data_IF_474068001372
#
_entry.id   IF_474068001372
#
_cell.length_a   1.000
_cell.length_b   1.000
_cell.length_c   1.000
_cell.angle_alpha   90.00
_cell.angle_beta   90.00
_cell.angle_gamma   90.00
#
_symmetry.space_group_name_H-M   'P 1'
#
loop_
_entity.id
_entity.type
_entity.pdbx_description
1 polymer ?
#
# COMPACT_ATOMS: atom_id res chain seq x y z
N UNK A 1 24.99 -13.31 20.85
CA UNK A 1 25.55 -12.16 20.50
C UNK A 1 24.56 -11.25 20.15
N UNK A 2 24.42 -10.10 20.45
CA UNK A 2 23.61 -9.13 20.10
C UNK A 2 24.03 -8.15 19.03
N UNK A 3 23.19 -7.49 17.65
CA UNK A 3 23.32 -6.78 17.38
C UNK A 3 21.99 -5.84 16.47
N UNK A 4 21.24 -5.71 17.21
CA UNK A 4 21.16 -3.82 17.18
C UNK A 4 20.83 -3.63 15.79
N UNK A 5 19.44 -2.89 15.75
CA UNK A 5 18.28 -1.96 14.93
C UNK A 5 18.92 -0.59 14.85
N UNK A 6 18.94 -0.10 13.26
CA UNK A 6 19.04 1.27 13.41
C UNK A 6 19.27 1.83 12.12
N UNK A 7 17.79 2.47 11.06
CA UNK A 7 18.24 3.06 9.99
C UNK A 7 17.20 4.47 9.84
N UNK A 8 17.90 5.23 10.44
CA UNK A 8 17.66 6.87 10.30
C UNK A 8 17.51 7.13 9.14
N UNK A 9 16.15 7.87 8.48
CA UNK A 9 15.75 8.60 7.44
C UNK A 9 16.70 10.24 7.60
N UNK A 10 17.64 10.47 6.90
CA UNK A 10 18.55 11.96 7.37
C UNK A 10 17.47 12.92 5.81
N UNK A 11 16.54 14.11 6.52
CA UNK A 11 16.07 14.68 5.89
C UNK A 11 17.21 15.73 5.37
N UNK A 12 17.88 15.76 4.09
CA UNK A 12 18.78 17.04 4.04
C UNK A 12 17.78 18.01 3.34
N UNK A 13 18.34 19.57 3.57
CA UNK A 13 17.89 20.47 3.99
C UNK A 13 18.35 21.23 3.39
N UNK A 14 18.67 21.32 1.69
CA UNK A 14 19.54 22.50 1.06
C UNK A 14 19.16 23.85 0.81
N UNK A 15 19.67 24.51 1.56
CA UNK A 15 19.42 25.67 1.40
C UNK A 15 20.48 26.69 0.23
N UNK A 16 20.20 27.61 -0.51
CA UNK A 16 21.07 28.66 -1.37
C UNK A 16 20.33 29.89 -1.46
N UNK A 17 20.39 30.79 -0.62
CA UNK A 17 21.36 31.52 -1.86
C UNK A 17 20.71 32.93 -1.93
N UNK A 18 20.70 34.32 -1.94
CA UNK A 18 22.19 35.09 -1.30
C UNK A 18 22.18 36.52 -2.06
N UNK A 19 23.05 37.02 -0.86
CA UNK A 19 22.25 38.66 -0.56
C UNK A 19 23.41 39.09 -1.76
N UNK A 20 22.99 39.85 -2.80
CA UNK A 20 23.99 40.91 -3.59
C UNK A 20 23.48 42.38 -2.92
N UNK A 21 24.18 43.31 -2.18
CA UNK A 21 24.71 44.35 -2.04
C UNK A 21 25.31 44.81 -2.95
N UNK A 22 24.88 46.61 -3.34
CA UNK A 22 26.35 46.85 -3.85
C UNK A 22 25.20 48.31 -4.58
N UNK A 23 25.52 49.64 -4.62
CA UNK A 23 26.13 50.80 -3.87
C UNK A 23 25.61 52.30 -3.21
N UNK A 24 25.28 52.20 -2.81
CA UNK A 24 24.91 54.18 -2.48
C UNK A 24 25.92 55.23 -3.27
N UNK A 25 25.01 56.23 -4.20
CA UNK A 25 25.24 57.09 -4.54
C UNK A 25 24.61 58.39 -3.80
N UNK A 26 25.35 59.17 -3.76
CA UNK A 26 24.84 60.78 -3.06
C UNK A 26 24.91 61.53 -3.86
N UNK A 27 23.45 62.11 -3.86
CA UNK A 27 23.21 63.45 -4.87
C UNK A 27 22.36 64.15 -3.39
N UNK A 28 22.99 65.36 -3.66
CA UNK A 28 22.77 66.20 -2.49
C UNK A 28 21.65 67.02 -2.93
N UNK A 29 21.11 67.22 -1.96
CA UNK A 29 19.44 68.61 -1.86
C UNK A 29 18.77 69.46 -2.82
N UNK A 30 18.02 69.51 -3.25
CA UNK A 30 16.95 70.29 -2.97
C UNK A 30 15.75 69.92 -2.18
N UNK A 31 15.09 70.42 -1.12
CA UNK A 31 14.36 70.37 -0.33
C UNK A 31 13.20 71.55 -0.72
N UNK A 32 12.42 70.51 -1.42
CA UNK A 32 10.82 71.04 -1.73
C UNK A 32 10.40 70.94 -0.28
N UNK A 33 9.62 71.69 -0.34
CA UNK A 33 7.95 71.96 1.19
C UNK A 33 7.42 71.18 1.24
N UNK A 34 7.28 70.14 2.44
CA UNK A 34 5.55 68.86 2.13
C UNK A 34 4.36 69.74 1.84
N UNK A 35 3.54 69.13 0.91
CA UNK A 35 2.19 69.50 0.75
C UNK A 35 1.62 69.09 1.78
N UNK A 36 0.16 69.70 2.36
CA UNK A 36 -0.56 69.34 3.44
C UNK A 36 -0.82 67.41 3.54
N UNK A 37 -1.01 67.08 4.36
CA UNK A 37 -1.36 65.76 4.46
C UNK A 37 -2.74 65.19 3.26
N UNK A 38 -2.69 64.57 2.45
CA UNK A 38 -4.03 63.92 2.10
C UNK A 38 -4.95 63.57 3.46
N UNK A 39 -6.40 64.35 2.74
CA UNK A 39 -7.29 63.78 4.12
C UNK A 39 -6.88 62.26 4.49
N UNK A 40 -7.14 61.82 5.90
CA UNK A 40 -6.82 60.39 6.16
C UNK A 40 -8.32 59.59 5.51
N UNK A 41 -7.71 58.84 3.92
CA UNK A 41 -8.57 57.71 3.56
C UNK A 41 -8.93 56.92 4.50
N UNK A 42 -10.23 56.57 4.84
CA UNK A 42 -10.63 55.84 5.72
C UNK A 42 -9.88 54.57 5.99
N UNK A 43 -9.53 53.64 6.54
CA UNK A 43 -8.83 51.96 6.07
C UNK A 43 -9.81 51.25 5.65
N UNK A 44 -9.68 50.68 5.12
CA UNK A 44 -10.65 49.29 4.47
C UNK A 44 -11.14 48.92 5.82
N UNK A 45 -12.18 48.92 6.34
CA UNK A 45 -12.69 47.98 7.52
C UNK A 45 -13.33 46.91 6.59
N UNK A 46 -12.38 45.53 6.96
CA UNK A 46 -12.77 44.68 6.42
C UNK A 46 -11.84 43.36 6.41
N UNK A 47 -10.51 43.78 6.21
CA UNK A 47 -9.45 42.94 6.15
C UNK A 47 -8.98 41.66 7.38
N UNK A 48 -9.30 42.31 8.81
CA UNK A 48 -8.91 41.47 9.72
C UNK A 48 -10.00 40.06 10.17
N UNK A 49 -11.19 40.28 9.73
CA UNK A 49 -12.32 39.07 9.87
C UNK A 49 -11.86 37.88 8.89
N UNK A 50 -11.39 38.33 8.02
CA UNK A 50 -10.90 37.24 6.73
C UNK A 50 -9.77 36.05 7.38
N UNK A 51 -8.84 37.47 7.57
CA UNK A 51 -7.48 36.31 7.74
C UNK A 51 -7.47 35.37 9.25
N UNK A 52 -8.25 35.96 10.39
CA UNK A 52 -8.96 34.92 11.42
C UNK A 52 -10.36 33.86 11.10
N UNK A 53 -10.78 33.67 9.70
CA UNK A 53 -11.12 32.86 10.11
C UNK A 53 -10.43 31.33 9.05
N UNK A 54 -9.51 32.38 8.20
CA UNK A 54 -8.58 31.19 7.93
C UNK A 54 -7.84 30.46 8.72
N UNK A 55 -7.00 31.51 9.60
CA UNK A 55 -6.39 30.88 10.59
C UNK A 55 -7.21 29.68 11.56
N UNK A 56 -8.09 30.18 11.74
CA UNK A 56 -9.40 28.94 12.47
C UNK A 56 -9.63 27.67 11.29
N UNK A 57 -9.64 27.61 10.14
CA UNK A 57 -9.46 26.83 9.35
C UNK A 57 -8.22 26.19 9.58
N UNK A 58 -6.95 26.32 9.61
CA UNK A 58 -5.48 26.08 9.32
C UNK A 58 -5.60 25.25 10.75
N UNK A 59 -6.21 25.27 11.42
CA UNK A 59 -6.13 24.93 13.19
C UNK A 59 -7.23 23.69 13.43
N UNK A 60 -7.93 23.12 12.29
CA UNK A 60 -8.35 21.99 12.12
C UNK A 60 -8.26 20.92 10.88
N UNK A 61 -6.86 21.59 10.21
CA UNK A 61 -6.22 20.80 9.08
C UNK A 61 -5.79 19.60 9.25
N UNK A 62 -4.91 20.01 10.53
CA UNK A 62 -3.79 18.72 11.25
C UNK A 62 -5.40 17.50 11.44
N UNK A 63 -6.27 18.15 12.16
CA UNK A 63 -7.29 16.80 12.55
C UNK A 63 -8.04 16.09 11.35
N UNK A 64 -8.45 17.29 10.30
CA UNK A 64 -9.38 16.82 8.90
C UNK A 64 -8.24 15.25 8.49
N UNK A 65 -7.09 15.99 8.24
CA UNK A 65 -6.42 15.01 7.83
C UNK A 65 -6.08 13.90 8.51
N UNK A 66 -5.88 13.76 9.57
CA UNK A 66 -5.45 12.82 10.25
C UNK A 66 -6.68 11.85 10.17
N UNK A 67 -8.13 12.35 10.93
CA UNK A 67 -9.08 11.41 10.46
C UNK A 67 -9.42 11.10 8.88
N UNK A 68 -9.04 11.24 8.37
CA UNK A 68 -9.66 11.14 6.74
C UNK A 68 -8.37 9.75 6.83
N UNK A 69 -7.08 10.17 6.85
CA UNK A 69 -6.13 8.88 7.02
C UNK A 69 -6.53 7.85 7.68
N UNK A 70 -7.25 8.07 9.03
CA UNK A 70 -7.55 6.88 9.40
C UNK A 70 -8.78 6.29 9.25
N UNK A 71 -9.55 6.68 8.96
CA UNK A 71 -10.85 6.56 7.92
C UNK A 71 -10.48 5.64 6.89
N UNK A 72 -9.72 5.72 5.83
CA UNK A 72 -9.15 5.36 5.58
C UNK A 72 -8.02 4.04 5.49
N UNK A 73 -7.31 4.50 6.76
CA UNK A 73 -6.83 2.95 6.71
C UNK A 73 -7.77 2.12 7.51
N UNK A 74 -9.10 2.03 8.20
CA UNK A 74 -10.16 1.26 8.32
C UNK A 74 -10.56 0.99 7.22
N UNK A 75 -11.28 1.18 6.19
CA UNK A 75 -11.91 0.55 4.93
C UNK A 75 -10.87 0.02 4.53
N UNK A 76 -9.50 -0.12 4.41
CA UNK A 76 -8.18 -0.59 3.96
C UNK A 76 -8.01 -1.84 4.39
N UNK A 77 -8.06 -2.10 5.79
CA UNK A 77 -8.27 -2.94 6.58
C UNK A 77 -9.58 -3.97 6.81
N UNK A 78 -10.54 -3.31 6.30
CA UNK A 78 -11.89 -4.05 6.44
C UNK A 78 -11.79 -4.77 5.20
N UNK A 79 -11.50 -4.37 3.80
CA UNK A 79 -10.84 -4.50 2.64
C UNK A 79 -10.09 -6.35 2.65
N UNK A 80 -9.35 -6.09 3.56
CA UNK A 80 -8.18 -7.49 3.72
C UNK A 80 -8.87 -7.87 4.48
N UNK A 81 -9.75 -7.86 5.90
CA UNK A 81 -10.21 -9.10 6.91
C UNK A 81 -11.21 -9.74 5.70
N UNK A 82 -12.71 -9.16 5.23
CA UNK A 82 -13.25 -9.45 3.96
C UNK A 82 -12.57 -10.42 3.35
N UNK A 83 -11.70 -10.18 2.44
CA UNK A 83 -10.65 -11.18 1.80
C UNK A 83 -10.24 -12.26 2.44
N UNK A 84 -9.86 -12.04 3.52
CA UNK A 84 -9.39 -13.53 4.67
C UNK A 84 -10.32 -14.47 4.81
N UNK A 85 -11.85 -13.71 5.14
CA UNK A 85 -12.81 -14.65 5.87
C UNK A 85 -13.35 -15.16 4.85
N UNK A 86 -13.41 -14.47 3.44
CA UNK A 86 -13.77 -15.33 2.16
C UNK A 86 -12.91 -16.39 1.84
N UNK A 87 -11.59 -16.09 2.19
CA UNK A 87 -10.72 -17.42 1.82
C UNK A 87 -10.69 -18.63 2.28
N UNK A 88 -11.01 -18.26 4.00
CA UNK A 88 -10.41 -18.98 5.23
C UNK A 88 -11.84 -20.02 4.99
N UNK A 89 -13.25 -19.12 5.07
CA UNK A 89 -14.46 -20.09 4.71
C UNK A 89 -14.39 -20.89 3.24
N UNK A 90 -14.16 -20.62 2.45
CA UNK A 90 -13.76 -21.49 1.04
C UNK A 90 -12.79 -22.72 1.66
N UNK A 91 -11.74 -22.30 1.54
CA UNK A 91 -10.73 -23.47 2.43
C UNK A 91 -11.15 -24.75 3.69
N UNK A 92 -12.16 -24.11 4.88
CA UNK A 92 -12.37 -24.70 5.95
C UNK A 92 -13.91 -25.47 5.09
N UNK A 93 -14.84 -25.31 3.66
CA UNK A 93 -15.44 -26.01 3.23
C UNK A 93 -15.02 -27.80 2.79
N UNK A 94 -16.00 -28.56 3.11
CA UNK A 94 -15.82 -29.88 2.62
C UNK A 94 -14.57 -29.82 1.27
N UNK A 95 -13.46 -30.83 1.40
CA UNK A 95 -13.15 -31.08 0.00
C UNK A 95 -14.03 -31.75 -1.36
N UNK A 96 -13.78 -31.12 -2.53
CA UNK A 96 -14.47 -32.09 -3.69
C UNK A 96 -13.44 -32.75 -4.27
N UNK A 97 -14.85 -33.75 -4.63
CA UNK A 97 -13.62 -34.79 -5.32
C UNK A 97 -13.23 -34.31 -6.70
N UNK A 98 -12.61 -34.59 -7.46
CA UNK A 98 -12.13 -34.34 -8.67
C UNK A 98 -12.83 -35.63 -9.91
N UNK A 99 -13.94 -35.07 -10.52
CA UNK A 99 -14.19 -35.54 -11.41
C UNK A 99 -14.73 -35.46 -12.88
N UNK A 100 -15.36 -35.62 -13.20
CA UNK A 100 -15.36 -34.87 -15.18
C UNK A 100 -16.23 -33.94 -14.78
N UNK A 101 -17.47 -33.58 -14.34
CA UNK A 101 -18.50 -32.81 -13.79
C UNK A 101 -17.85 -31.43 -13.04
N UNK A 102 -16.99 -31.69 -12.48
CA UNK A 102 -16.26 -30.73 -11.37
C UNK A 102 -14.94 -30.01 -12.53
N UNK A 103 -14.15 -31.06 -13.52
CA UNK A 103 -13.47 -30.20 -14.23
C UNK A 103 -14.00 -29.65 -15.34
N UNK A 104 -15.01 -29.87 -15.74
CA UNK A 104 -16.55 -29.26 -16.60
C UNK A 104 -16.47 -28.21 -16.15
N UNK A 105 -17.29 -27.93 -15.08
CA UNK A 105 -17.49 -27.04 -14.21
C UNK A 105 -16.33 -25.48 -13.81
N UNK A 106 -15.27 -25.57 -13.45
CA UNK A 106 -14.09 -25.59 -13.76
C UNK A 106 -13.62 -24.55 -15.14
N UNK A 107 -13.66 -25.16 -16.41
CA UNK A 107 -13.29 -25.28 -17.25
C UNK A 107 -14.53 -23.67 -18.12
N UNK A 108 -15.46 -24.03 -17.58
CA UNK A 108 -16.84 -22.48 -17.69
C UNK A 108 -16.71 -21.74 -16.87
N UNK A 109 -16.34 -21.42 -15.63
CA UNK A 109 -16.14 -21.16 -14.61
C UNK A 109 -15.15 -21.36 -13.27
N UNK A 110 -13.82 -20.22 -13.88
CA UNK A 110 -12.91 -20.95 -12.81
C UNK A 110 -13.19 -20.25 -11.35
N UNK A 111 -13.69 -19.66 -10.91
CA UNK A 111 -14.13 -18.97 -9.73
C UNK A 111 -15.06 -20.08 -8.43
N UNK A 112 -15.78 -21.08 -9.80
CA UNK A 112 -15.96 -22.20 -8.36
C UNK A 112 -15.58 -22.85 -7.88
N UNK A 113 -13.69 -23.12 -7.68
CA UNK A 113 -13.19 -23.72 -7.20
C UNK A 113 -12.11 -22.82 -6.44
N UNK A 114 -12.60 -21.79 -6.39
CA UNK A 114 -11.30 -20.48 -5.94
C UNK A 114 -11.42 -21.25 -4.83
N UNK A 115 -10.09 -20.97 -3.87
CA UNK A 115 -9.91 -21.30 -2.65
C UNK A 115 -10.66 -22.65 -1.88
N UNK A 116 -11.35 -23.65 -3.02
CA UNK A 116 -11.94 -24.57 -2.02
C UNK A 116 -10.61 -25.74 -2.57
N UNK A 117 -11.34 -26.53 -1.33
CA UNK A 117 -9.88 -27.89 -1.57
C UNK A 117 -10.28 -29.00 -2.16
N UNK A 118 -9.27 -29.83 -2.92
CA UNK A 118 -10.12 -30.67 -3.75
C UNK A 118 -8.86 -31.64 -3.30
N UNK A 119 -9.77 -32.87 -3.56
CA UNK A 119 -9.29 -34.25 -3.36
C UNK A 119 -8.89 -35.07 -4.93
N UNK A 120 -8.12 -35.37 -5.40
CA UNK A 120 -7.82 -36.16 -6.38
C UNK A 120 -6.81 -36.95 -6.35
N UNK A 121 -6.54 -37.90 -7.16
CA UNK A 121 -5.48 -38.97 -7.70
C UNK A 121 -5.25 -39.00 -8.91
N UNK A 122 -4.10 -39.42 -8.84
CA UNK A 122 -3.30 -39.31 -10.28
C UNK A 122 -1.53 -39.71 -9.81
N UNK A 123 -0.47 -39.55 -11.32
CA UNK A 123 0.57 -39.63 -11.44
C UNK A 123 1.69 -38.07 -11.53
N UNK A 124 2.33 -38.05 -10.70
CA UNK A 124 3.02 -36.82 -11.22
C UNK A 124 4.08 -37.26 -12.10
N UNK A 125 3.93 -35.78 -13.15
CA UNK A 125 4.53 -36.08 -14.29
C UNK A 125 5.78 -34.77 -13.48
N UNK A 126 6.60 -35.35 -13.64
CA UNK A 126 8.21 -35.20 -13.31
C UNK A 126 9.20 -34.42 -14.32
N UNK A 127 8.30 -34.91 -15.73
CA UNK A 127 9.37 -34.43 -16.68
C UNK A 127 9.20 -32.52 -17.22
N UNK A 128 7.79 -32.81 -16.26
CA UNK A 128 7.15 -31.00 -16.76
C UNK A 128 7.29 -30.25 -15.76
N UNK A 129 8.33 -30.77 -14.11
CA UNK A 129 8.87 -30.06 -13.11
C UNK A 129 9.31 -29.21 -13.65
N UNK A 130 8.65 -27.71 -12.77
CA UNK A 130 9.49 -26.58 -13.10
C UNK A 130 10.22 -25.99 -11.47
N UNK A 131 11.31 -25.50 -11.63
CA UNK A 131 12.36 -24.91 -10.55
C UNK A 131 12.36 -23.69 -10.46
N UNK A 132 11.52 -23.18 -9.24
CA UNK A 132 11.85 -21.98 -9.03
C UNK A 132 12.32 -21.41 -7.84
N UNK A 133 13.62 -21.00 -8.68
CA UNK A 133 14.81 -19.81 -8.29
C UNK A 133 15.54 -20.07 -6.68
N UNK A 134 16.74 -19.33 -6.47
CA UNK A 134 17.21 -19.73 -5.37
C UNK A 134 16.16 -19.08 -4.20
N UNK A 135 16.11 -19.78 -3.12
CA UNK A 135 15.43 -19.68 -2.31
C UNK A 135 15.95 -20.91 -0.74
N UNK A 136 16.50 -19.41 0.19
CA UNK A 136 17.21 -19.95 0.87
C UNK A 136 16.34 -20.83 2.28
N UNK A 137 16.88 -21.94 2.26
CA UNK A 137 16.08 -22.81 3.92
C UNK A 137 16.78 -22.34 5.04
N UNK A 138 16.53 -22.54 5.97
CA UNK A 138 17.80 -22.45 6.88
C UNK A 138 16.62 -23.90 7.47
N UNK A 139 17.98 -24.46 7.70
CA UNK A 139 17.93 -26.04 8.59
C UNK A 139 18.75 -26.25 9.67
N UNK A 140 18.23 -25.83 10.73
CA UNK A 140 19.36 -25.91 12.04
C UNK A 140 20.27 -24.98 12.35
N UNK A 141 19.78 -23.71 11.65
CA UNK A 141 19.80 -23.25 11.89
C UNK A 141 21.39 -22.07 11.09
N UNK A 142 21.35 -22.75 9.86
CA UNK A 142 22.46 -22.75 8.91
C UNK A 142 21.47 -22.72 7.82
N UNK A 143 21.57 -21.62 6.87
CA UNK A 143 21.26 -20.69 5.59
C UNK A 143 21.74 -21.86 4.39
N UNK A 144 21.33 -22.85 3.96
CA UNK A 144 21.16 -23.43 2.98
C UNK A 144 20.54 -22.69 1.60
N UNK A 145 21.37 -22.48 0.57
CA UNK A 145 20.29 -22.67 -0.64
C UNK A 145 19.62 -23.04 -1.23
N UNK A 146 18.17 -23.48 -1.36
CA UNK A 146 17.67 -24.30 -1.91
C UNK A 146 16.46 -23.38 -3.04
N UNK A 147 15.85 -24.51 -3.58
CA UNK A 147 15.07 -23.76 -4.68
C UNK A 147 13.35 -24.37 -4.65
N UNK A 148 12.39 -24.04 -5.08
CA UNK A 148 11.09 -24.75 -4.81
C UNK A 148 10.30 -25.78 -6.11
N UNK A 149 9.97 -26.77 -5.88
CA UNK A 149 9.71 -27.17 -7.19
C UNK A 149 8.66 -27.28 -7.23
N UNK A 150 7.76 -27.26 -8.58
CA UNK A 150 6.04 -27.56 -9.02
C UNK A 150 5.95 -28.49 -9.79
N UNK A 151 5.52 -29.58 -9.45
CA UNK A 151 5.60 -31.08 -10.16
C UNK A 151 3.55 -30.88 -10.43
N UNK A 152 3.61 -30.62 -11.87
CA UNK A 152 1.81 -31.18 -11.72
C UNK A 152 1.61 -32.55 -11.64
N UNK A 153 0.02 -32.57 -11.27
CA UNK A 153 -0.34 -33.83 -10.88
C UNK A 153 -1.33 -34.36 -12.09
N UNK A 154 -0.93 -35.43 -12.91
CA UNK A 154 -1.91 -35.74 -13.86
C UNK A 154 -3.23 -36.68 -13.43
N UNK A 155 -4.43 -36.45 -13.10
CA UNK A 155 -5.39 -36.66 -12.46
C UNK A 155 -5.67 -38.26 -13.24
N UNK A 156 -6.27 -38.73 -12.28
CA UNK A 156 -6.62 -40.28 -13.14
C UNK A 156 -7.51 -40.23 -13.10
N UNK A 157 -9.02 -40.46 -14.29
CA UNK A 157 -10.43 -40.49 -14.32
C UNK A 157 -10.77 -41.50 -13.38
N UNK A 158 -12.02 -40.36 -12.61
CA UNK A 158 -12.59 -41.36 -11.56
C UNK A 158 -13.86 -42.34 -11.53
N UNK A 159 -13.76 -43.65 -11.82
CA UNK A 159 -14.51 -44.36 -11.93
C UNK A 159 -15.96 -43.82 -11.49
N UNK A 160 -17.38 -43.54 -11.65
CA UNK A 160 -18.13 -43.21 -10.81
C UNK A 160 -18.85 -44.57 -10.12
N UNK A 161 -18.29 -44.15 -8.94
CA UNK A 161 -18.92 -45.37 -7.50
C UNK A 161 -17.36 -45.32 -6.60
N UNK A 162 -16.64 -44.91 -7.21
CA UNK A 162 -15.25 -44.71 -6.12
C UNK A 162 -15.17 -43.94 -5.39
N UNK A 163 -15.21 -43.59 -4.39
CA UNK A 163 -15.53 -42.71 -3.02
C UNK A 163 -13.51 -43.17 -2.96
N UNK A 164 -13.06 -41.64 -2.74
CA UNK A 164 -11.42 -41.63 -2.73
C UNK A 164 -11.69 -41.65 -0.72
N UNK A 165 -10.96 -43.24 -0.63
CA UNK A 165 -10.36 -43.75 0.65
C UNK A 165 -9.43 -42.14 1.27
N UNK A 166 -10.39 -41.51 2.53
CA UNK A 166 -9.47 -40.72 3.01
C UNK A 166 -8.32 -41.32 4.07
#
# INVERSE_FOLDING_TARGET
MAASLSKTLGLRLRGSGGHRLLPSRPSTSHAPQPPPPPAAAPLPPGAGKEAGAWSKLFLFAPGAITFGLGTWQLFRRQEKLEMLEYRTRRLEMEPVAWNETVSSAVSSDPAVLEFRKIVCEGDFDTEKSVFLGPRSRSISGVTENGYYVITPLIPRPTEPGSHPSL
#
